data_IF_219424428201
#
_entry.id   IF_219424428201
#
_cell.length_a   1.000
_cell.length_b   1.000
_cell.length_c   1.000
_cell.angle_alpha   90.00
_cell.angle_beta   90.00
_cell.angle_gamma   90.00
#
_symmetry.space_group_name_H-M   'P 1'
#
loop_
_entity.id
_entity.type
_entity.pdbx_description
1 polymer ?
#
# COMPACT_ATOMS: atom_id res chain seq x y z
N UNK A 1 -14.78 2.74 4.02
CA UNK A 1 -13.94 4.02 4.37
C UNK A 1 -13.58 4.61 3.48
N UNK A 2 -13.99 5.86 3.88
CA UNK A 2 -13.57 7.23 2.97
C UNK A 2 -11.92 7.24 2.96
N UNK A 3 -10.83 7.82 2.45
CA UNK A 3 -9.57 8.17 2.86
C UNK A 3 -9.47 9.08 2.12
N UNK A 4 -9.67 10.26 1.18
CA UNK A 4 -9.40 11.79 0.66
C UNK A 4 -9.59 11.64 -1.15
N UNK A 5 -10.00 12.91 -1.23
CA UNK A 5 -10.21 13.53 -2.49
C UNK A 5 -9.29 12.70 -3.32
N UNK A 6 -9.11 11.85 -4.79
CA UNK A 6 -8.44 11.76 -5.79
C UNK A 6 -7.22 12.68 -5.94
N UNK A 7 -7.48 13.78 -5.96
CA UNK A 7 -6.32 14.86 -6.57
C UNK A 7 -5.52 15.06 -5.24
N UNK A 8 -5.96 14.90 -4.20
CA UNK A 8 -5.27 15.08 -3.09
C UNK A 8 -4.22 13.24 -3.06
N UNK A 9 -3.73 12.76 -4.27
CA UNK A 9 -2.87 11.65 -4.11
C UNK A 9 -2.92 11.46 -5.27
N UNK A 10 -2.20 12.36 -5.96
CA UNK A 10 -1.28 12.35 -7.34
C UNK A 10 -0.50 11.15 -7.68
N UNK A 11 -0.45 10.34 -8.67
CA UNK A 11 0.63 9.47 -9.12
C UNK A 11 2.00 9.87 -8.04
N UNK A 12 2.09 8.75 -8.04
CA UNK A 12 3.38 8.52 -7.11
C UNK A 12 3.70 8.64 -5.53
N UNK A 13 1.96 9.49 -5.23
CA UNK A 13 1.86 9.38 -3.61
C UNK A 13 1.63 8.28 -2.75
N UNK A 14 1.69 8.69 -1.74
CA UNK A 14 0.83 7.57 -0.76
C UNK A 14 0.70 8.02 0.28
N UNK A 15 -0.13 7.45 1.32
CA UNK A 15 -0.86 7.98 2.59
C UNK A 15 -1.11 6.71 3.45
N UNK A 16 -0.76 6.66 4.26
CA UNK A 16 -0.69 5.79 5.77
C UNK A 16 -2.31 6.21 6.32
N UNK A 17 -3.13 5.21 6.86
CA UNK A 17 -4.47 5.66 7.19
C UNK A 17 -4.48 4.56 8.10
N UNK A 18 -5.71 4.68 9.53
CA UNK A 18 -5.86 3.71 10.46
C UNK A 18 -7.11 3.17 10.50
N UNK A 19 -7.74 2.00 10.50
CA UNK A 19 -9.12 1.35 10.79
C UNK A 19 -9.18 0.84 11.90
N UNK A 20 -9.22 0.80 12.87
CA UNK A 20 -9.50 0.04 14.15
C UNK A 20 -7.37 0.09 14.71
N UNK A 21 -7.06 -0.93 14.88
CA UNK A 21 -5.76 -1.41 14.71
C UNK A 21 -4.68 -1.37 13.72
N UNK A 22 -5.41 -1.75 12.41
CA UNK A 22 -5.14 -1.92 11.37
C UNK A 22 -4.05 -0.79 10.93
N UNK A 23 -2.79 -0.49 10.01
CA UNK A 23 -2.15 0.67 9.27
C UNK A 23 -2.94 -0.15 7.97
N UNK A 24 -3.17 1.20 7.48
CA UNK A 24 -3.61 0.78 5.49
C UNK A 24 -2.88 1.85 4.88
N UNK A 25 -1.85 1.25 3.92
CA UNK A 25 -1.25 2.06 3.48
C UNK A 25 -1.96 2.12 1.76
N UNK A 26 -2.31 3.27 1.30
CA UNK A 26 -2.69 3.66 -0.19
C UNK A 26 -2.11 4.29 -1.25
N UNK A 27 -2.01 3.97 -2.27
CA UNK A 27 -0.49 4.53 -3.17
C UNK A 27 -1.46 4.47 -4.25
N UNK A 28 -1.21 5.72 -5.04
CA UNK A 28 -1.66 5.85 -6.53
C UNK A 28 -0.03 5.47 -7.10
N UNK A 29 -0.54 3.88 -7.88
CA UNK A 29 0.98 3.85 -8.64
C UNK A 29 0.19 3.84 -10.32
N UNK A 30 0.90 5.25 -10.83
CA UNK A 30 0.73 5.57 -12.19
C UNK A 30 -0.72 5.30 -12.49
N UNK A 31 -1.29 5.94 -12.11
CA UNK A 31 -2.98 6.17 -12.05
C UNK A 31 -4.04 4.90 -10.90
N UNK A 32 -3.01 4.40 -10.89
CA UNK A 32 -4.15 2.93 -10.28
C UNK A 32 -3.82 3.29 -8.64
N UNK A 33 -5.16 3.47 -7.96
CA UNK A 33 -5.26 3.23 -6.74
C UNK A 33 -5.13 1.73 -5.78
N UNK A 34 -4.03 1.82 -5.03
CA UNK A 34 -3.87 0.44 -4.95
C UNK A 34 -3.75 0.61 -2.95
N UNK A 35 -4.32 -0.65 -2.26
CA UNK A 35 -4.29 -0.12 -0.97
C UNK A 35 -3.88 -1.67 -0.69
N UNK A 36 -2.56 -1.68 0.60
CA UNK A 36 -2.03 -2.67 1.33
C UNK A 36 -1.74 -2.39 2.58
N UNK A 37 -2.06 -3.68 3.20
CA UNK A 37 -1.59 -3.61 5.01
C UNK A 37 -0.13 -2.69 4.82
N UNK A 38 -0.15 -1.86 6.03
CA UNK A 38 1.37 -0.75 6.25
C UNK A 38 1.92 -2.06 7.31
N UNK A 39 2.46 -2.93 6.62
CA UNK A 39 3.66 -3.62 7.92
C UNK A 39 4.08 -4.69 7.01
N UNK A 40 5.75 -4.69 7.19
CA UNK A 40 6.29 -6.01 6.26
C UNK A 40 6.35 -7.20 7.11
N UNK A 41 5.93 -8.14 6.85
CA UNK A 41 5.46 -9.78 7.18
C UNK A 41 6.72 -9.97 7.52
N UNK A 42 7.95 -9.88 7.41
CA UNK A 42 9.03 -10.31 8.10
C UNK A 42 9.35 -9.57 9.25
N UNK A 43 9.35 -8.39 9.33
CA UNK A 43 9.58 -7.72 10.79
C UNK A 43 8.65 -6.32 11.23
N UNK A 44 7.57 -6.92 11.37
CA UNK A 44 6.67 -5.49 11.25
C UNK A 44 6.71 -4.38 11.39
N UNK A 45 8.26 -4.35 10.02
CA UNK A 45 8.20 -2.42 9.90
C UNK A 45 7.27 -1.95 8.93
N UNK A 46 6.95 -0.30 9.00
CA UNK A 46 6.23 0.01 8.24
C UNK A 46 6.65 0.46 6.98
N UNK A 47 5.76 -0.48 6.08
CA UNK A 47 5.96 -0.50 4.60
C UNK A 47 6.12 0.78 3.88
N UNK A 48 4.91 1.66 4.05
CA UNK A 48 4.85 2.81 3.84
C UNK A 48 6.23 3.90 3.88
N UNK A 49 6.92 3.44 4.68
CA UNK A 49 8.14 3.99 4.79
C UNK A 49 9.49 4.12 4.11
N UNK A 50 8.52 3.02 3.23
CA UNK A 50 10.38 2.34 2.14
C UNK A 50 9.51 3.24 0.75
N UNK A 51 10.61 2.94 -0.39
CA UNK A 51 10.29 3.41 -1.57
C UNK A 51 9.31 2.89 -2.38
N UNK A 52 8.46 3.50 -3.07
CA UNK A 52 7.74 2.61 -3.98
C UNK A 52 7.85 3.00 -5.82
N UNK A 53 7.62 2.11 -6.33
CA UNK A 53 8.51 1.68 -7.40
C UNK A 53 7.30 2.39 -8.24
N UNK A 54 6.87 3.10 -8.77
CA UNK A 54 5.43 3.37 -9.71
C UNK A 54 5.34 2.56 -10.68
N UNK A 55 6.54 2.31 -11.65
CA UNK A 55 6.69 1.72 -12.93
C UNK A 55 6.50 0.40 -12.91
N UNK A 56 6.46 -0.40 -11.70
CA UNK A 56 6.51 -1.69 -11.22
C UNK A 56 5.68 -2.35 -10.37
N UNK A 57 4.88 -1.25 -9.30
CA UNK A 57 3.52 -1.08 -8.51
C UNK A 57 4.25 -2.34 -6.82
N UNK A 58 5.47 -1.69 -6.82
CA UNK A 58 5.85 -2.09 -5.64
C UNK A 58 6.32 -1.55 -4.75
N UNK A 59 6.89 -1.75 -3.15
CA UNK A 59 7.13 -0.92 -2.44
C UNK A 59 8.57 -1.68 -1.90
N UNK A 60 9.40 -1.28 -1.21
CA UNK A 60 10.82 -1.79 -0.37
C UNK A 60 10.58 -1.35 0.61
N UNK A 61 10.93 -2.22 1.87
CA UNK A 61 10.92 -2.64 2.74
C UNK A 61 12.54 -1.82 3.20
N UNK A 62 12.03 -0.81 4.04
CA UNK A 62 13.21 0.10 4.20
C UNK A 62 14.25 -0.59 5.48
N UNK A 63 13.91 -1.70 5.85
CA UNK A 63 14.52 -2.40 7.21
C UNK A 63 15.86 -3.37 6.10
N UNK A 64 15.27 -4.37 5.29
CA UNK A 64 15.96 -5.38 4.76
C UNK A 64 16.06 -5.71 3.73
N UNK A 65 15.42 -4.65 2.15
CA UNK A 65 15.10 -4.40 1.32
C UNK A 65 14.37 -5.65 0.76
N UNK A 66 13.24 -6.20 1.63
CA UNK A 66 12.30 -7.41 0.94
C UNK A 66 11.19 -5.98 0.09
N UNK A 67 11.02 -6.35 -0.94
CA UNK A 67 10.29 -5.97 -2.41
C UNK A 67 8.37 -6.68 -2.57
N UNK A 68 7.86 -5.84 -2.01
CA UNK A 68 6.26 -6.31 -1.83
C UNK A 68 5.75 -6.19 -3.56
N UNK A 69 4.45 -6.82 -4.00
CA UNK A 69 3.82 -6.39 -5.38
C UNK A 69 2.23 -5.48 -4.41
N UNK A 70 2.25 -4.28 -4.78
CA UNK A 70 1.15 -3.75 -4.40
C UNK A 70 0.30 -4.20 -5.05
N UNK A 71 0.07 -5.00 -5.44
CA UNK A 71 -1.13 -5.31 -6.25
C UNK A 71 -1.58 -6.63 -5.82
N UNK A 72 -0.65 -7.50 -5.50
CA UNK A 72 -1.53 -8.85 -4.64
C UNK A 72 -0.70 -8.99 -3.29
N UNK A 73 0.09 -7.89 -2.97
CA UNK A 73 0.31 -7.91 -1.14
C UNK A 73 1.96 -9.13 -1.12
N UNK A 74 2.57 -9.75 -2.33
CA UNK A 74 2.89 -10.53 -2.48
C UNK A 74 4.47 -10.50 -2.58
N UNK A 75 5.41 -10.85 -1.22
CA UNK A 75 6.62 -10.59 -1.17
C UNK A 75 7.17 -11.08 -2.46
N UNK A 76 8.40 -10.43 -3.06
CA UNK A 76 9.03 -10.33 -4.34
C UNK A 76 10.46 -11.46 -4.18
N UNK A 77 11.15 -11.35 -2.85
CA UNK A 77 12.53 -11.69 -2.58
C UNK A 77 12.16 -11.50 -0.73
N UNK A 78 13.61 -12.45 -0.35
CA UNK A 78 13.73 -13.03 0.75
C UNK A 78 14.59 -11.25 1.36
N UNK A 79 14.54 -11.10 2.59
CA UNK A 79 14.00 -12.24 3.29
C UNK A 79 12.38 -12.19 4.04
N UNK A 80 11.67 -11.55 3.52
CA UNK A 80 10.39 -11.63 3.50
C UNK A 80 9.59 -12.81 2.32
N UNK A 81 8.95 -13.70 3.31
CA UNK A 81 8.41 -14.94 2.12
C UNK A 81 6.66 -15.25 2.28
N UNK A 82 6.31 -14.19 3.37
CA UNK A 82 4.94 -14.22 3.87
C UNK A 82 4.24 -13.32 3.04
N UNK A 83 3.10 -13.16 2.44
CA UNK A 83 2.16 -11.88 1.77
C UNK A 83 1.71 -10.80 2.72
N UNK A 84 1.27 -9.83 2.60
CA UNK A 84 0.49 -8.85 3.33
C UNK A 84 -0.71 -8.65 2.79
N UNK A 85 -1.87 -8.51 3.81
CA UNK A 85 -3.12 -8.17 2.68
C UNK A 85 -3.19 -6.68 2.21
N UNK A 86 -4.39 -7.32 0.73
CA UNK A 86 -4.23 -5.97 -0.01
C UNK A 86 -6.22 -5.56 0.33
N UNK A 87 -6.25 -4.57 -0.38
CA UNK A 87 -7.68 -4.40 0.00
C UNK A 87 -8.31 -3.45 -1.12
N UNK A 88 -9.69 -3.97 -1.48
CA UNK A 88 -10.09 -3.44 -2.66
C UNK A 88 -10.46 -2.21 -2.78
N UNK A 89 -10.06 -1.05 -3.82
CA UNK A 89 -10.40 0.49 -3.69
C UNK A 89 -11.32 0.76 -4.92
N UNK A 90 -12.15 1.76 -4.78
CA UNK A 90 -13.11 1.93 -5.53
C UNK A 90 -12.90 3.56 -5.31
N UNK A 91 -13.31 4.68 -6.76
CA UNK A 91 -13.40 6.31 -6.56
C UNK A 91 -14.39 6.25 -7.45
N UNK A 92 -15.21 6.84 -6.26
CA UNK A 92 -16.86 7.72 -6.38
C UNK A 92 -16.83 8.65 -6.20
N UNK A 93 -17.28 9.55 -7.26
CA UNK A 93 -17.14 11.21 -6.97
C UNK A 93 -16.16 11.67 -6.85
N UNK A 94 -15.11 11.53 -7.34
CA UNK A 94 -13.48 11.81 -6.81
C UNK A 94 -13.00 11.33 -5.52
N UNK A 95 -13.81 10.55 -5.05
CA UNK A 95 -13.17 10.16 -3.44
C UNK A 95 -12.79 8.79 -3.41
N UNK A 96 -11.75 8.74 -2.82
CA UNK A 96 -10.92 7.71 -3.06
C UNK A 96 -11.20 6.68 -1.45
N UNK A 97 -12.06 5.34 -2.04
CA UNK A 97 -12.84 4.87 -1.01
C UNK A 97 -12.03 3.31 -0.80
N UNK A 98 -11.82 2.75 0.73
CA UNK A 98 -10.97 1.43 0.56
C UNK A 98 -12.12 0.42 1.70
N UNK A 99 -12.14 -0.50 0.89
CA UNK A 99 -13.22 -1.72 1.52
C UNK A 99 -12.19 -2.41 2.39
N UNK A 100 -13.32 -2.69 4.01
CA UNK A 100 -12.11 -3.19 5.31
C UNK A 100 -12.51 -3.80 6.18
N UNK A 101 -13.40 -4.43 5.23
CA UNK A 101 -14.31 -5.66 6.37
C UNK A 101 -14.82 -6.78 5.43
#
# INVERSE_FOLDING_TARGET
MDICPVDDLPPGAKRVVLWEDLEIGVVNCGGDILAIEDRCSHDDGDLMEGDVDSETCTVECPRHGSVFDLRTGAPLNLPAYLPVDTFAVSVEDGLIKVEVD
#
